data_IF_941126510850
#
_entry.id   IF_941126510850
#
_cell.length_a   1.000
_cell.length_b   1.000
_cell.length_c   1.000
_cell.angle_alpha   90.00
_cell.angle_beta   90.00
_cell.angle_gamma   90.00
#
_symmetry.space_group_name_H-M   'P 1'
#
loop_
_entity.id
_entity.type
_entity.pdbx_description
1 polymer ?
#
# COMPACT_ATOMS: atom_id res chain seq x y z
N UNK A 1 9.97 12.46 -23.80
CA UNK A 1 10.27 11.25 -23.84
C UNK A 1 8.63 10.68 -23.47
N UNK A 2 7.83 9.85 -23.90
CA UNK A 2 6.73 9.48 -23.45
C UNK A 2 6.71 8.91 -22.28
N UNK A 3 5.68 8.99 -21.75
CA UNK A 3 5.30 8.61 -20.10
C UNK A 3 5.89 6.72 -20.52
N UNK A 4 5.18 6.04 -21.52
CA UNK A 4 5.21 4.89 -22.06
C UNK A 4 6.59 4.84 -22.05
N UNK A 5 7.61 5.33 -22.46
CA UNK A 5 9.18 5.21 -22.49
C UNK A 5 9.88 5.29 -21.54
N UNK A 6 9.37 6.02 -20.24
CA UNK A 6 9.68 6.10 -19.04
C UNK A 6 9.53 4.87 -17.86
N UNK A 7 8.09 4.57 -18.38
CA UNK A 7 7.79 3.06 -17.60
C UNK A 7 8.98 1.77 -17.94
N UNK A 8 8.59 1.93 -19.43
CA UNK A 8 9.37 0.95 -19.87
C UNK A 8 11.29 0.80 -19.50
N UNK A 9 11.57 2.57 -18.89
CA UNK A 9 13.06 2.37 -18.69
C UNK A 9 13.08 1.55 -17.08
N UNK A 10 11.89 2.06 -16.57
CA UNK A 10 11.86 1.74 -14.76
C UNK A 10 11.46 0.84 -14.92
N UNK A 11 11.01 -0.50 -15.33
CA UNK A 11 10.79 -1.87 -15.54
C UNK A 11 12.40 -2.45 -15.73
N UNK A 12 12.96 -1.67 -16.77
CA UNK A 12 14.44 -2.20 -17.20
C UNK A 12 15.69 -2.09 -16.02
N UNK A 13 14.89 -1.23 -15.31
CA UNK A 13 15.96 -0.75 -14.35
C UNK A 13 16.29 -1.68 -12.85
N UNK A 14 14.98 -2.19 -12.56
CA UNK A 14 14.73 -3.16 -11.74
C UNK A 14 15.39 -4.49 -11.83
N UNK A 15 15.60 -4.39 -13.27
CA UNK A 15 16.35 -6.27 -13.91
C UNK A 15 17.95 -6.22 -13.12
N UNK A 16 18.56 -5.04 -12.31
CA UNK A 16 19.74 -5.04 -12.66
C UNK A 16 20.82 -5.78 -10.91
N UNK A 17 19.45 -6.10 -10.42
CA UNK A 17 20.24 -6.73 -9.28
C UNK A 17 19.87 -8.21 -8.70
N UNK A 18 18.77 -9.34 -9.59
CA UNK A 18 18.48 -10.35 -9.23
C UNK A 18 17.64 -10.63 -10.69
N UNK A 19 17.67 -12.19 -11.01
CA UNK A 19 17.13 -12.90 -12.24
C UNK A 19 15.43 -12.96 -11.59
N UNK A 20 14.91 -11.76 -11.95
CA UNK A 20 13.67 -11.47 -12.32
C UNK A 20 12.75 -11.82 -13.76
N UNK A 21 12.00 -12.65 -13.60
CA UNK A 21 11.70 -13.08 -14.77
C UNK A 21 10.43 -12.42 -14.71
N UNK A 22 10.00 -11.25 -14.75
CA UNK A 22 8.90 -10.05 -14.73
C UNK A 22 8.40 -10.50 -15.69
N UNK A 23 6.81 -10.94 -15.93
CA UNK A 23 6.37 -11.10 -17.19
C UNK A 23 6.23 -10.14 -18.11
N UNK A 24 6.92 -9.65 -19.00
CA UNK A 24 6.59 -8.05 -19.62
C UNK A 24 5.14 -8.25 -19.79
N UNK A 25 3.95 -7.70 -19.20
CA UNK A 25 3.10 -6.98 -19.73
C UNK A 25 3.51 -5.78 -20.29
N UNK A 26 3.66 -5.05 -20.81
CA UNK A 26 4.25 -3.53 -21.80
C UNK A 26 3.01 -2.59 -20.90
N UNK A 27 2.19 -3.04 -20.62
CA UNK A 27 0.78 -2.19 -19.88
C UNK A 27 0.15 -1.90 -19.06
N UNK A 28 1.25 -2.40 -17.93
CA UNK A 28 0.44 -2.71 -16.25
C UNK A 28 1.52 -2.05 -15.36
N UNK A 29 0.61 -1.26 -14.64
CA UNK A 29 1.37 -0.75 -13.12
C UNK A 29 0.95 -1.21 -12.21
N UNK A 30 1.87 -1.05 -10.84
CA UNK A 30 2.04 -2.20 -9.73
C UNK A 30 1.83 -0.83 -8.74
N UNK A 31 0.41 -0.30 -8.39
CA UNK A 31 0.39 0.49 -7.47
C UNK A 31 0.30 -0.14 -5.97
N UNK A 32 1.30 0.29 -5.20
CA UNK A 32 1.19 0.12 -3.56
C UNK A 32 0.17 0.72 -2.96
N UNK A 33 -0.52 0.43 -2.15
CA UNK A 33 -1.34 0.51 -1.23
C UNK A 33 -1.43 0.05 0.25
N UNK A 34 -1.22 1.47 1.65
CA UNK A 34 -1.01 1.01 2.54
C UNK A 34 -2.46 1.18 3.07
N UNK A 35 -3.21 0.40 3.92
CA UNK A 35 -4.31 0.94 5.21
C UNK A 35 -3.57 0.99 6.12
N UNK A 36 -3.77 2.21 6.81
CA UNK A 36 -3.35 2.60 8.14
C UNK A 36 -3.98 1.86 9.31
N UNK A 37 -3.63 2.16 10.17
CA UNK A 37 -3.80 1.41 11.30
C UNK A 37 -5.38 1.68 11.86
N UNK A 38 -5.27 2.96 12.04
CA UNK A 38 -6.98 3.03 11.86
C UNK A 38 -8.36 2.41 11.08
N UNK A 39 -7.89 1.94 10.43
CA UNK A 39 -8.56 1.27 9.67
C UNK A 39 -8.75 -0.54 9.98
N UNK A 40 -7.85 -0.56 10.77
CA UNK A 40 -7.38 -2.15 11.23
C UNK A 40 -8.58 -3.11 11.57
N UNK A 41 -9.79 -2.27 12.20
CA UNK A 41 -11.07 -3.41 12.41
C UNK A 41 -11.87 -3.64 11.58
N UNK A 42 -11.29 -3.00 10.09
CA UNK A 42 -12.32 -3.06 9.19
C UNK A 42 -10.78 -3.81 7.68
N UNK A 43 -9.69 -4.23 8.26
CA UNK A 43 -8.32 -4.43 7.07
C UNK A 43 -9.24 -5.65 6.40
N UNK A 44 -9.60 -6.16 6.89
CA UNK A 44 -10.03 -7.40 6.15
C UNK A 44 -10.74 -7.37 4.83
N UNK A 45 -12.38 -6.32 5.15
CA UNK A 45 -12.93 -5.98 4.81
C UNK A 45 -12.49 -5.35 3.57
N UNK A 46 -11.86 -4.08 3.48
CA UNK A 46 -11.29 -3.24 2.61
C UNK A 46 -10.21 -4.44 1.52
N UNK A 47 -9.96 -5.31 2.18
CA UNK A 47 -8.69 -5.81 1.55
C UNK A 47 -9.72 -6.84 0.73
N UNK A 48 -10.85 -7.68 0.84
CA UNK A 48 -11.99 -8.37 0.39
C UNK A 48 -12.48 -7.44 -0.64
N UNK A 49 -12.88 -6.23 -0.82
CA UNK A 49 -13.56 -5.52 -2.02
C UNK A 49 -12.43 -4.98 -2.96
N UNK A 50 -10.75 -4.67 -2.31
CA UNK A 50 -9.89 -4.20 -2.94
C UNK A 50 -9.63 -5.36 -4.31
N UNK A 51 -9.39 -6.64 -3.58
CA UNK A 51 -9.37 -7.82 -4.41
C UNK A 51 -10.67 -8.28 -5.42
N UNK A 52 -11.69 -7.84 -5.21
CA UNK A 52 -12.88 -7.64 -6.06
C UNK A 52 -12.89 -6.44 -6.96
N UNK A 53 -11.97 -5.45 -6.69
CA UNK A 53 -11.82 -4.90 -7.98
C UNK A 53 -10.86 -4.67 -8.77
N UNK A 54 -9.66 -5.34 -8.34
CA UNK A 54 -8.05 -5.07 -8.45
C UNK A 54 -7.69 -6.67 -8.46
N UNK A 55 -6.88 -7.22 -9.10
CA UNK A 55 -5.34 -7.79 -8.98
C UNK A 55 -4.83 -7.76 -7.82
N UNK A 56 -4.80 -8.28 -6.95
CA UNK A 56 -3.94 -8.07 -5.82
C UNK A 56 -2.82 -9.10 -5.78
N UNK A 57 -1.81 -8.64 -6.31
CA UNK A 57 -0.51 -9.40 -6.42
C UNK A 57 0.29 -9.93 -4.85
N UNK A 58 0.19 -9.27 -3.90
CA UNK A 58 0.65 -9.50 -2.88
C UNK A 58 0.63 -8.23 -1.78
N UNK A 59 0.11 -9.27 -0.15
CA UNK A 59 -0.17 -8.60 0.82
C UNK A 59 0.64 -8.43 1.92
N UNK A 60 1.23 -7.55 2.74
CA UNK A 60 2.43 -7.78 3.88
C UNK A 60 1.66 -7.20 4.89
N UNK A 61 1.77 -7.51 6.24
CA UNK A 61 1.18 -6.90 7.44
C UNK A 61 2.83 -6.69 7.97
N UNK A 62 2.93 -5.31 8.88
CA UNK A 62 3.51 -4.65 9.44
C UNK A 62 3.39 -4.47 10.77
N UNK A 63 4.30 -4.49 11.92
CA UNK A 63 3.81 -3.98 13.13
C UNK A 63 4.70 -3.23 13.74
N UNK A 64 4.72 -2.00 13.52
CA UNK A 64 5.60 -1.23 13.49
C UNK A 64 6.16 -0.85 14.61
N UNK A 65 5.20 -0.70 15.72
CA UNK A 65 5.55 -0.39 17.60
C UNK A 65 5.85 1.18 17.38
N UNK A 66 7.06 1.56 18.31
CA UNK A 66 7.34 2.50 18.67
C UNK A 66 8.20 3.51 17.05
N UNK A 67 8.31 2.54 15.90
CA UNK A 67 8.62 3.31 14.75
C UNK A 67 7.85 4.04 13.57
N UNK A 68 6.45 3.66 14.02
CA UNK A 68 5.12 3.76 13.40
C UNK A 68 5.46 5.22 12.84
N UNK A 69 5.57 6.39 14.24
CA UNK A 69 5.59 7.53 13.27
C UNK A 69 6.99 7.97 12.61
N UNK A 70 7.69 7.72 12.52
CA UNK A 70 9.12 7.49 11.63
C UNK A 70 8.30 6.65 10.25
N UNK A 71 7.79 5.60 10.18
CA UNK A 71 7.37 5.28 9.07
C UNK A 71 6.33 6.01 8.29
N UNK A 72 5.43 6.68 9.03
CA UNK A 72 4.33 8.01 8.14
C UNK A 72 5.63 9.21 7.88
N UNK A 73 6.56 9.73 8.53
CA UNK A 73 7.10 10.22 8.14
C UNK A 73 7.72 10.08 6.82
N UNK A 74 8.74 9.35 6.65
CA UNK A 74 8.83 8.58 5.55
C UNK A 74 8.36 8.02 4.74
N UNK A 75 7.02 8.20 4.81
CA UNK A 75 6.06 7.94 3.00
C UNK A 75 5.83 8.97 2.54
N UNK A 76 5.91 10.38 3.57
CA UNK A 76 5.81 11.45 2.90
C UNK A 76 6.89 12.22 2.88
N UNK A 77 7.94 11.82 2.91
CA UNK A 77 9.29 12.71 2.65
C UNK A 77 9.14 13.68 1.70
N UNK A 78 8.75 13.17 0.67
CA UNK A 78 8.77 14.17 -0.68
C UNK A 78 7.17 14.77 -0.75
N UNK A 79 6.39 15.45 0.09
CA UNK A 79 5.25 15.78 0.12
C UNK A 79 4.88 17.05 0.51
N UNK A 80 5.93 17.79 -0.43
CA UNK A 80 6.22 19.42 0.62
C UNK A 80 4.86 20.41 0.64
N UNK A 81 3.24 19.70 0.35
CA UNK A 81 2.43 20.07 0.93
C UNK A 81 1.81 19.19 2.19
N UNK A 82 2.47 18.08 2.38
CA UNK A 82 1.84 17.55 3.12
C UNK A 82 2.92 18.30 5.07
N UNK A 83 3.96 18.50 4.72
CA UNK A 83 4.74 19.22 5.52
C UNK A 83 4.75 20.76 5.93
N UNK A 84 4.52 21.88 4.79
CA UNK A 84 4.04 22.85 4.66
C UNK A 84 3.17 23.43 5.28
N UNK A 85 1.90 22.82 4.86
CA UNK A 85 0.81 22.51 5.23
C UNK A 85 0.27 22.02 7.31
N UNK A 86 1.59 21.49 7.18
CA UNK A 86 1.43 20.67 8.96
C UNK A 86 1.04 19.54 9.10
N UNK A 87 -0.39 19.40 8.19
CA UNK A 87 -1.12 18.26 8.42
C UNK A 87 -0.42 16.90 8.52
N UNK A 88 0.81 16.99 7.76
CA UNK A 88 1.39 15.43 8.28
C UNK A 88 1.28 15.03 10.05
N UNK A 89 1.57 16.15 10.81
CA UNK A 89 1.40 15.60 12.03
C UNK A 89 0.46 15.70 13.00
N UNK A 90 -0.47 16.06 12.33
CA UNK A 90 -2.36 16.17 13.00
C UNK A 90 -2.25 14.66 12.61
N UNK A 91 -1.98 14.37 11.67
CA UNK A 91 -2.40 12.94 10.66
C UNK A 91 -1.50 11.86 11.77
N UNK A 92 -0.64 12.32 11.96
CA UNK A 92 -0.12 11.19 12.77
C UNK A 92 -0.74 10.99 14.36
N UNK A 93 -0.54 13.03 14.44
CA UNK A 93 -1.46 12.82 16.39
C UNK A 93 -2.42 11.73 15.79
N UNK A 94 -3.19 11.70 14.90
CA UNK A 94 -4.93 11.18 14.82
C UNK A 94 -5.15 9.39 14.56
N UNK A 95 -3.76 9.01 14.41
CA UNK A 95 -3.15 7.67 14.09
C UNK A 95 -2.28 7.25 14.90
N UNK A 96 -2.25 7.93 16.35
CA UNK A 96 -1.12 7.56 17.56
C UNK A 96 -1.83 6.94 18.08
N UNK A 97 -2.71 5.13 18.05
CA UNK A 97 -3.37 4.30 18.86
C UNK A 97 -2.36 3.43 19.54
N UNK A 98 -2.66 2.24 20.41
CA UNK A 98 -2.03 1.59 21.00
C UNK A 98 -1.53 0.01 19.74
N UNK A 99 -2.64 0.82 18.71
CA UNK A 99 -2.15 -0.56 17.74
C UNK A 99 -1.57 -0.15 16.45
N UNK A 100 -0.42 0.09 16.38
CA UNK A 100 0.70 0.17 15.27
C UNK A 100 0.82 -1.01 13.86
N UNK A 101 -0.21 -1.75 13.73
CA UNK A 101 -0.03 -2.39 12.38
C UNK A 101 -0.75 -2.00 11.16
N UNK A 102 -0.12 -2.17 10.30
CA UNK A 102 -0.06 -1.45 8.78
C UNK A 102 -0.50 -2.96 8.04
N UNK A 103 -1.01 -2.58 6.95
CA UNK A 103 -1.60 -3.28 6.12
C UNK A 103 -0.78 -2.66 4.53
N UNK A 104 0.29 -3.33 3.78
CA UNK A 104 1.29 -2.68 3.29
C UNK A 104 0.30 -3.93 1.72
N UNK A 105 -0.34 -3.37 0.54
CA UNK A 105 -0.74 -4.63 -0.60
C UNK A 105 -0.14 -3.93 -2.51
N UNK A 106 -0.06 -4.80 -2.66
CA UNK A 106 0.65 -4.48 -3.90
C UNK A 106 -0.66 -5.12 -5.37
N UNK A 107 -1.34 -4.18 -6.27
CA UNK A 107 -2.06 -5.00 -7.29
C UNK A 107 -1.89 -4.65 -8.43
N UNK A 108 -2.49 -4.65 -9.76
CA UNK A 108 -2.31 -4.91 -10.93
C UNK A 108 -2.80 -4.12 -11.31
N UNK A 109 -2.88 -3.01 -12.27
CA UNK A 109 -3.44 -2.28 -13.16
C UNK A 109 -2.88 -2.86 -14.32
N UNK A 110 -4.30 -3.00 -15.67
CA UNK A 110 -3.69 -3.19 -17.18
C UNK A 110 -4.36 -2.22 -17.65
N UNK A 111 -3.46 -1.77 -18.60
CA UNK A 111 -3.58 -0.76 -19.20
C UNK A 111 -4.29 0.74 -18.51
N UNK A 112 -3.55 1.11 -17.31
CA UNK A 112 -3.29 2.11 -16.92
C UNK A 112 -3.74 3.83 -17.07
N UNK A 113 -4.95 4.30 -17.27
CA UNK A 113 -5.27 4.77 -17.54
C UNK A 113 -4.95 6.92 -16.47
N UNK A 114 -4.19 7.36 -16.96
CA UNK A 114 -3.67 8.81 -16.47
C UNK A 114 -4.43 9.91 -17.11
N UNK A 115 -4.70 10.56 -15.53
CA UNK A 115 -4.92 12.18 -15.67
C UNK A 115 -3.61 13.34 -14.49
N UNK A 116 -3.80 13.95 -15.36
CA UNK A 116 -3.49 15.24 -14.34
C UNK A 116 -3.93 15.90 -13.67
N UNK A 117 -3.91 15.86 -12.16
CA UNK A 117 -4.59 16.78 -11.13
C UNK A 117 -4.36 18.16 -10.98
N UNK A 118 -5.44 19.02 -10.51
CA UNK A 118 -5.12 20.13 -10.35
C UNK A 118 -3.91 20.76 -9.96
N UNK A 119 -3.35 20.21 -8.95
CA UNK A 119 -1.63 20.24 -8.39
C UNK A 119 -0.66 19.79 -9.11
N UNK A 120 -1.25 19.15 -10.58
CA UNK A 120 -0.07 19.15 -11.62
C UNK A 120 0.65 17.74 -11.67
N UNK A 121 0.05 17.16 -10.46
CA UNK A 121 0.57 15.30 -10.04
C UNK A 121 -0.29 14.72 -11.51
N UNK A 122 0.70 13.65 -11.85
CA UNK A 122 -0.11 12.91 -12.83
C UNK A 122 -0.38 11.50 -11.64
N UNK A 123 -1.48 10.90 -12.20
CA UNK A 123 -2.38 9.87 -10.86
C UNK A 123 -3.00 9.05 -12.21
N UNK A 124 -2.94 7.66 -11.69
CA UNK A 124 -3.37 6.39 -12.12
C UNK A 124 -5.25 6.46 -11.99
N UNK A 125 -5.33 6.38 -12.74
CA UNK A 125 -7.36 6.69 -12.59
C UNK A 125 -7.80 5.74 -11.77
N UNK A 126 -7.29 4.49 -12.25
CA UNK A 126 -7.81 2.98 -11.35
C UNK A 126 -7.26 3.17 -9.98
N UNK A 127 -6.22 3.54 -9.45
CA UNK A 127 -5.38 3.34 -8.42
C UNK A 127 -6.66 4.45 -7.55
N UNK A 128 -7.02 5.61 -7.94
CA UNK A 128 -7.20 6.86 -7.62
C UNK A 128 -8.90 6.03 -6.65
N UNK A 129 -9.68 5.48 -8.06
CA UNK A 129 -10.64 4.92 -8.09
C UNK A 129 -11.07 4.25 -6.98
N UNK A 130 -10.05 3.20 -6.72
CA UNK A 130 -10.19 2.10 -5.52
C UNK A 130 -9.95 2.84 -4.35
N UNK A 131 -8.80 4.11 -4.03
CA UNK A 131 -8.71 4.71 -3.01
C UNK A 131 -10.11 5.59 -2.61
N UNK A 132 -10.55 5.94 -3.39
CA UNK A 132 -11.98 6.76 -2.98
C UNK A 132 -13.34 6.20 -2.69
N UNK A 133 -13.16 4.59 -3.58
CA UNK A 133 -14.42 3.73 -3.09
C UNK A 133 -13.83 3.61 -1.44
N UNK A 134 -12.87 2.89 -1.13
CA UNK A 134 -12.73 2.48 -0.04
C UNK A 134 -13.07 3.83 1.36
N UNK A 135 -12.18 5.05 0.89
CA UNK A 135 -12.53 6.07 1.56
C UNK A 135 -14.21 6.36 2.26
N UNK A 136 -14.99 6.50 1.02
CA UNK A 136 -16.32 6.72 0.85
C UNK A 136 -17.49 5.36 1.58
N UNK A 137 -16.44 4.33 0.88
CA UNK A 137 -17.49 3.48 2.39
C UNK A 137 -16.69 3.31 3.33
N UNK A 138 -15.71 3.35 3.98
CA UNK A 138 -15.39 3.46 5.59
C UNK A 138 -15.44 4.40 6.28
N UNK A 139 -15.28 5.77 5.40
CA UNK A 139 -14.68 6.68 6.38
C UNK A 139 -15.68 7.18 7.50
N UNK A 140 -17.35 6.80 7.35
CA UNK A 140 -18.09 7.08 8.40
C UNK A 140 -18.42 6.38 9.46
N UNK A 141 -17.28 4.68 9.40
CA UNK A 141 -17.14 3.74 10.30
C UNK A 141 -16.04 3.95 11.13
N UNK A 142 -15.32 4.90 10.85
CA UNK A 142 -13.57 5.11 11.56
C UNK A 142 -13.89 6.87 12.22
N UNK A 143 -13.85 6.02 13.52
CA UNK A 143 -13.91 7.25 14.87
C UNK A 143 -12.57 8.03 14.71
N UNK A 144 -13.02 9.65 14.63
CA UNK A 144 -11.70 10.85 14.19
C UNK A 144 -11.31 10.34 12.60
N UNK A 145 -12.13 9.99 11.87
CA UNK A 145 -11.78 10.01 10.45
C UNK A 145 -11.25 11.20 10.12
N UNK A 146 -10.08 11.22 9.84
CA UNK A 146 -9.37 12.84 9.19
C UNK A 146 -8.53 12.02 7.58
N UNK A 147 -8.61 13.30 6.69
CA UNK A 147 -7.88 12.91 5.29
C UNK A 147 -7.00 12.36 5.40
N UNK A 148 -7.58 10.70 4.50
CA UNK A 148 -6.03 10.07 4.72
C UNK A 148 -5.38 9.50 5.63
N UNK A 149 -5.89 9.07 6.65
CA UNK A 149 -5.78 8.59 7.92
C UNK A 149 -6.59 6.66 7.68
N UNK A 150 -6.99 6.47 6.09
CA UNK A 150 -7.32 5.34 6.32
C UNK A 150 -6.76 4.30 5.32
N UNK A 151 -6.75 5.06 4.14
CA UNK A 151 -6.07 4.15 3.07
C UNK A 151 -5.15 5.75 2.09
N UNK A 152 -4.15 4.64 2.26
CA UNK A 152 -3.14 5.65 1.01
C UNK A 152 -2.74 4.53 -0.28
N UNK A 153 -3.23 5.30 -1.47
CA UNK A 153 -2.25 4.48 -2.42
C UNK A 153 -1.52 5.33 -3.80
N UNK A 154 -0.65 4.96 -4.25
CA UNK A 154 0.62 5.60 -4.81
C UNK A 154 -0.35 6.22 -6.05
N UNK A 155 -0.35 7.33 -6.31
CA UNK A 155 -0.57 7.80 -7.54
C UNK A 155 -0.17 7.90 -8.66
N UNK A 156 1.06 6.86 -8.70
CA UNK A 156 1.66 6.61 -10.19
C UNK A 156 3.20 6.04 -9.95
N UNK A 157 3.88 5.70 -10.68
CA UNK A 157 4.97 4.96 -10.69
C UNK A 157 6.26 4.91 -9.80
N UNK A 158 6.24 6.56 -9.90
CA UNK A 158 7.55 7.34 -8.76
C UNK A 158 6.93 6.79 -7.53
N UNK A 159 5.64 7.45 -7.29
CA UNK A 159 5.48 7.22 -5.79
C UNK A 159 5.65 5.67 -5.51
N UNK A 160 4.86 5.14 -6.42
CA UNK A 160 5.10 3.61 -5.67
C UNK A 160 5.85 3.19 -5.42
N UNK A 161 7.49 3.60 -6.55
CA UNK A 161 8.57 3.35 -5.99
C UNK A 161 9.46 3.20 -4.73
N UNK A 162 9.11 4.82 -4.26
CA UNK A 162 9.46 5.58 -2.99
C UNK A 162 8.42 4.52 -2.00
N UNK A 163 7.38 4.66 -2.15
CA UNK A 163 6.79 3.73 -1.22
C UNK A 163 7.15 2.62 -0.54
N UNK A 164 7.69 2.09 -2.24
CA UNK A 164 8.54 0.30 -1.82
C UNK A 164 9.38 0.28 -1.44
N UNK A 165 10.63 1.29 -1.62
CA UNK A 165 11.66 1.57 -0.71
C UNK A 165 11.19 1.85 0.65
N UNK A 166 10.72 2.44 0.97
CA UNK A 166 10.06 2.68 2.37
C UNK A 166 9.72 1.87 3.17
N UNK A 167 8.69 0.76 2.67
CA UNK A 167 8.21 0.03 2.97
C UNK A 167 9.54 -1.01 3.34
N UNK A 168 10.31 -1.17 2.38
CA UNK A 168 11.53 -2.05 2.54
C UNK A 168 12.39 -1.92 3.72
N UNK A 169 12.75 -0.79 4.00
CA UNK A 169 13.42 -0.01 5.02
C UNK A 169 12.67 -0.98 6.79
N UNK A 170 11.70 -0.72 6.26
CA UNK A 170 10.85 -1.66 7.34
C UNK A 170 10.40 -3.42 7.76
N UNK A 171 10.89 -3.93 6.60
CA UNK A 171 10.71 -5.44 6.45
C UNK A 171 10.72 -6.16 7.68
N UNK A 172 12.03 -5.60 8.64
CA UNK A 172 12.02 -6.39 9.56
C UNK A 172 10.87 -6.53 10.53
N UNK A 173 9.95 -5.79 10.39
CA UNK A 173 8.55 -5.41 11.24
C UNK A 173 7.32 -6.32 10.81
N UNK A 174 7.85 -7.12 9.65
CA UNK A 174 6.55 -8.03 8.94
C UNK A 174 6.46 -9.37 9.56
N UNK A 175 4.83 -9.16 9.91
CA UNK A 175 4.72 -10.26 11.18
C UNK A 175 3.31 -11.04 9.76
N UNK A 176 3.49 -11.02 8.66
CA UNK A 176 2.64 -11.31 7.78
C UNK A 176 2.88 -11.03 6.31
N UNK A 177 2.77 -12.22 5.34
CA UNK A 177 3.34 -12.02 3.53
C UNK A 177 2.29 -12.98 3.22
N UNK A 178 1.50 -12.86 2.27
CA UNK A 178 1.09 -12.94 0.98
C UNK A 178 1.61 -13.06 -0.49
N UNK A 179 1.80 -13.90 -0.70
CA UNK A 179 2.34 -13.56 -2.40
C UNK A 179 1.27 -14.27 -3.00
N UNK A 180 0.90 -13.88 -4.16
CA UNK A 180 0.17 -14.83 -5.00
C UNK A 180 0.92 -15.84 -5.81
N UNK A 181 0.14 -16.99 -5.90
CA UNK A 181 0.59 -18.10 -6.80
C UNK A 181 1.47 -17.42 -8.06
N UNK A 182 2.48 -17.86 -8.58
CA UNK A 182 3.16 -17.49 -9.84
C UNK A 182 3.80 -15.77 -10.22
N UNK A 183 3.67 -15.02 -8.90
CA UNK A 183 3.85 -13.60 -8.94
C UNK A 183 5.28 -13.91 -7.77
N UNK A 184 6.17 -13.21 -8.29
CA UNK A 184 7.44 -12.94 -7.72
C UNK A 184 7.35 -11.33 -7.01
N UNK A 185 7.62 -11.86 -5.64
CA UNK A 185 7.81 -10.98 -4.30
C UNK A 185 8.77 -9.63 -4.86
N UNK A 186 7.76 -8.21 -4.66
CA UNK A 186 8.41 -7.52 -4.91
C UNK A 186 8.76 -6.63 -3.59
N UNK A 187 8.26 -6.79 -2.60
CA UNK A 187 8.08 -6.50 -1.16
C UNK A 187 9.51 -7.78 -0.59
N UNK A 188 10.26 -7.40 -0.09
CA UNK A 188 11.31 -8.80 -0.12
C UNK A 188 11.08 -9.75 0.98
N UNK A 189 11.54 -10.65 0.72
CA UNK A 189 11.41 -12.15 1.05
C UNK A 189 11.99 -12.57 2.07
N UNK A 190 12.54 -12.01 3.09
CA UNK A 190 12.99 -11.89 4.08
C UNK A 190 12.03 -13.28 5.39
N UNK A 191 10.40 -12.78 4.88
CA UNK A 191 9.45 -13.53 6.20
C UNK A 191 9.03 -14.85 5.34
N UNK A 192 8.95 -15.80 5.49
CA UNK A 192 8.21 -17.11 5.22
C UNK A 192 7.15 -16.97 5.89
N UNK A 193 5.82 -16.48 4.78
CA UNK A 193 4.89 -16.28 5.39
C UNK A 193 4.09 -17.94 4.60
N UNK A 194 3.29 -18.69 5.52
CA UNK A 194 3.16 -20.15 5.01
C UNK A 194 1.56 -19.77 4.55
N UNK A 195 0.78 -18.72 4.51
CA UNK A 195 -0.45 -19.11 4.01
C UNK A 195 -0.66 -19.46 2.59
N UNK A 196 -1.57 -20.51 2.97
CA UNK A 196 -1.99 -21.31 1.40
C UNK A 196 -2.76 -21.23 0.61
N UNK A 197 -3.57 -19.72 1.06
CA UNK A 197 -4.25 -18.92 -0.10
C UNK A 197 -4.71 -17.68 0.12
N UNK A 198 -5.19 -16.74 -0.51
CA UNK A 198 -5.29 -15.25 0.24
C UNK A 198 -6.68 -15.26 0.90
N UNK A 199 -7.47 -16.23 0.75
CA UNK A 199 -8.73 -16.26 1.57
C UNK A 199 -8.18 -16.45 3.33
N UNK A 200 -7.49 -17.64 3.39
CA UNK A 200 -6.65 -18.30 4.68
C UNK A 200 -5.74 -17.20 5.14
N UNK A 201 -4.51 -16.30 4.70
CA UNK A 201 -4.27 -15.37 4.86
C UNK A 201 -4.51 -14.21 5.86
N UNK A 202 -6.45 -13.73 4.56
CA UNK A 202 -6.99 -12.61 5.34
C UNK A 202 -7.97 -12.95 6.62
N UNK A 203 -7.80 -14.76 6.41
CA UNK A 203 -8.57 -15.17 8.31
C UNK A 203 -7.76 -14.72 9.09
N UNK A 204 -6.21 -14.77 9.00
CA UNK A 204 -5.21 -14.84 10.20
C UNK A 204 -5.36 -13.02 10.13
N UNK A 205 -5.74 -12.26 9.60
CA UNK A 205 -5.97 -10.64 9.78
C UNK A 205 -6.82 -10.49 11.12
N UNK A 206 -8.14 -11.56 11.20
CA UNK A 206 -8.63 -11.42 12.25
C UNK A 206 -7.64 -11.93 13.43
N UNK A 207 -7.10 -12.42 13.84
CA UNK A 207 -6.09 -12.84 15.11
C UNK A 207 -5.92 -11.68 15.91
N UNK A 208 -6.73 -11.31 16.57
CA UNK A 208 -6.58 -11.00 18.32
C UNK A 208 -7.93 -11.00 18.37
N UNK A 209 -8.46 -12.17 18.91
CA UNK A 209 -9.63 -12.13 19.46
C UNK A 209 -9.58 -11.31 20.53
N UNK A 210 -10.51 -10.54 20.99
CA UNK A 210 -10.73 -9.81 22.15
C UNK A 210 -10.33 -11.18 23.54
N UNK A 211 -9.19 -11.24 24.01
CA UNK A 211 -8.95 -11.68 25.09
C UNK A 211 -8.91 -10.94 26.47
N UNK A 212 -10.64 -10.55 26.73
CA UNK A 212 -10.91 -9.55 27.17
C UNK A 212 -12.50 -9.29 27.64
N UNK A 213 -13.12 -10.61 27.95
CA UNK A 213 -13.95 -10.43 28.76
C UNK A 213 -13.48 -10.99 30.04
#
# INVERSE_FOLDING_TARGET
MTEKQLNDKILCKIKKGDTMQVVKNHNSEYPIGILWNMGNKYAREMMLKIAIMEDVLQVKILDLGKDYEQFVLDCYERDEEAYEGGYIYEKIKNMNTDNKRIVVFIFNVDNPTYQQAEDGKIQCIEARQVKQRIRKEYASKIDEYFFDNLIHISDNVEEAKRTLNTVNKYDKYTIGNYVRKGYKSILNESTKCQSKSYVSFLENLRGDKDERE
#
